data_IF_704952087304
#
_entry.id   IF_704952087304
#
_cell.length_a   1.000
_cell.length_b   1.000
_cell.length_c   1.000
_cell.angle_alpha   90.00
_cell.angle_beta   90.00
_cell.angle_gamma   90.00
#
_symmetry.space_group_name_H-M   'P 1'
#
loop_
_entity.id
_entity.type
_entity.pdbx_description
1 polymer ?
#
# COMPACT_ATOMS: atom_id res chain seq x y z
N UNK A 1 26.29 -10.43 28.11
CA UNK A 1 26.17 -9.23 27.82
C UNK A 1 26.47 -7.71 28.55
N UNK A 2 27.57 -7.38 27.23
CA UNK A 2 28.25 -5.24 28.39
C UNK A 2 27.10 -4.68 28.85
N UNK A 3 27.30 -4.07 29.76
CA UNK A 3 26.41 -3.12 30.18
C UNK A 3 25.90 -2.18 29.91
N UNK A 4 26.82 -1.74 28.84
CA UNK A 4 26.60 -0.41 27.96
C UNK A 4 25.37 -1.10 27.39
N UNK A 5 25.63 -2.31 26.59
CA UNK A 5 24.09 -2.26 25.56
C UNK A 5 22.93 -2.68 26.90
N UNK A 6 22.99 -3.18 27.71
CA UNK A 6 21.91 -3.39 28.43
C UNK A 6 20.95 -1.94 29.15
N UNK A 7 21.89 -0.92 29.41
CA UNK A 7 21.75 0.37 29.59
C UNK A 7 20.92 0.99 28.14
N UNK A 8 21.41 0.86 26.95
CA UNK A 8 20.85 1.41 25.49
C UNK A 8 19.80 0.90 25.30
N UNK A 9 19.48 -1.00 25.43
CA UNK A 9 18.24 -1.65 25.15
C UNK A 9 16.72 -0.93 26.47
N UNK A 10 17.40 -0.45 27.55
CA UNK A 10 16.51 -0.03 28.40
C UNK A 10 16.38 1.45 28.65
N UNK A 11 16.93 2.03 27.60
CA UNK A 11 16.81 3.54 27.37
C UNK A 11 15.84 3.69 26.31
N UNK A 12 15.85 2.58 25.17
CA UNK A 12 15.01 2.55 23.88
C UNK A 12 13.76 2.15 24.60
N UNK A 13 13.72 1.15 24.92
CA UNK A 13 12.36 0.60 25.80
C UNK A 13 11.29 1.53 26.38
N UNK A 14 12.06 2.22 27.29
CA UNK A 14 11.80 3.40 27.34
C UNK A 14 11.04 4.74 26.90
N UNK A 15 11.62 4.50 25.90
CA UNK A 15 11.20 5.78 25.04
C UNK A 15 10.15 5.00 23.87
N UNK A 16 9.85 3.96 24.34
CA UNK A 16 9.34 3.32 23.40
C UNK A 16 9.65 2.80 21.86
N UNK A 17 11.08 3.12 21.80
CA UNK A 17 11.72 2.48 19.99
C UNK A 17 12.23 0.97 20.20
N UNK A 18 11.77 0.31 21.82
CA UNK A 18 11.96 -1.05 21.16
C UNK A 18 10.71 -1.82 22.37
N UNK A 19 11.52 -3.08 22.08
CA UNK A 19 10.57 -4.15 22.78
C UNK A 19 11.88 -4.89 23.05
N UNK A 20 11.61 -5.30 24.65
CA UNK A 20 12.82 -6.50 25.22
C UNK A 20 11.86 -7.77 25.64
N UNK A 21 11.73 -8.85 24.82
CA UNK A 21 11.11 -10.21 24.84
C UNK A 21 11.21 -10.51 25.87
N UNK A 22 10.12 -10.77 26.81
CA UNK A 22 10.53 -11.92 28.16
C UNK A 22 9.39 -12.32 28.80
N UNK A 23 9.51 -13.14 29.22
CA UNK A 23 7.87 -13.83 29.93
C UNK A 23 7.05 -12.86 31.01
N UNK A 24 8.41 -12.22 31.85
CA UNK A 24 7.10 -11.39 32.92
C UNK A 24 7.25 -9.87 32.39
N UNK A 25 7.74 -9.28 30.80
CA UNK A 25 7.43 -8.16 30.49
C UNK A 25 5.70 -8.04 30.53
N UNK A 26 5.77 -6.63 29.89
CA UNK A 26 4.63 -6.28 29.79
C UNK A 26 3.89 -6.92 28.05
N UNK A 27 3.03 -6.27 27.84
CA UNK A 27 2.54 -6.40 26.47
C UNK A 27 2.92 -5.52 25.44
N UNK A 28 3.37 -5.48 24.14
CA UNK A 28 3.30 -7.19 23.75
C UNK A 28 4.22 -7.93 24.30
N UNK A 29 5.64 -7.90 24.94
CA UNK A 29 6.80 -8.40 24.98
C UNK A 29 6.27 -10.09 25.51
N UNK A 30 5.82 -9.73 26.33
CA UNK A 30 5.43 -11.48 27.31
C UNK A 30 4.61 -12.21 26.28
N UNK A 31 3.55 -11.72 25.74
CA UNK A 31 3.05 -12.86 24.11
C UNK A 31 4.22 -13.15 23.19
N UNK A 32 4.81 -12.31 22.70
CA UNK A 32 5.74 -12.55 21.89
C UNK A 32 7.49 -13.87 22.80
N UNK A 33 7.14 -14.08 23.91
CA UNK A 33 8.04 -14.80 24.52
C UNK A 33 7.60 -16.28 24.42
N UNK A 34 8.63 -16.94 23.57
CA UNK A 34 8.61 -18.78 23.41
C UNK A 34 8.16 -19.48 24.61
N UNK A 35 8.04 -18.96 25.90
CA UNK A 35 7.34 -19.39 26.90
C UNK A 35 6.33 -19.04 27.31
N UNK A 36 5.10 -18.63 26.23
CA UNK A 36 3.34 -18.03 26.41
C UNK A 36 2.89 -19.24 25.38
N UNK A 37 1.92 -19.26 26.21
CA UNK A 37 0.69 -21.01 25.42
C UNK A 37 0.29 -19.93 24.15
N UNK A 38 1.35 -20.19 22.82
CA UNK A 38 0.93 -19.45 21.46
C UNK A 38 0.42 -21.32 21.15
N UNK A 39 -0.06 -21.67 20.82
CA UNK A 39 -0.81 -22.87 20.38
C UNK A 39 -1.07 -22.87 19.08
N UNK A 40 -0.01 -23.85 17.99
CA UNK A 40 -0.30 -23.77 17.06
C UNK A 40 0.21 -25.73 16.23
N UNK A 41 -0.24 -25.55 14.75
CA UNK A 41 0.18 -27.12 14.62
C UNK A 41 1.23 -27.04 13.62
N UNK A 42 2.24 -27.90 13.23
CA UNK A 42 3.16 -27.45 13.00
C UNK A 42 3.69 -29.02 12.23
N UNK A 43 3.58 -29.31 11.25
CA UNK A 43 3.78 -30.70 9.93
C UNK A 43 2.77 -31.60 10.48
N UNK A 44 1.74 -31.43 10.68
CA UNK A 44 0.89 -32.08 11.92
C UNK A 44 0.94 -32.52 13.06
N UNK A 45 1.50 -31.75 13.87
CA UNK A 45 1.91 -32.02 14.87
C UNK A 45 1.36 -30.59 15.47
N UNK A 46 0.70 -31.19 16.87
CA UNK A 46 0.35 -29.98 17.69
C UNK A 46 1.71 -29.74 18.59
N UNK A 47 1.54 -27.87 18.20
CA UNK A 47 3.11 -27.48 19.26
C UNK A 47 1.90 -26.49 20.69
N UNK A 48 2.31 -26.89 21.85
CA UNK A 48 1.04 -25.93 23.33
C UNK A 48 2.28 -24.95 22.93
N UNK A 49 3.77 -24.50 22.24
CA UNK A 49 4.51 -23.24 22.59
C UNK A 49 5.16 -23.29 21.69
N UNK A 50 5.95 -22.54 21.48
CA UNK A 50 7.31 -22.30 21.11
C UNK A 50 8.37 -22.74 21.24
N UNK A 51 8.22 -22.39 23.05
CA UNK A 51 9.40 -23.27 23.53
C UNK A 51 9.38 -24.90 24.01
N UNK A 52 7.64 -25.35 23.93
CA UNK A 52 7.64 -26.51 23.18
C UNK A 52 8.28 -27.32 22.53
N UNK A 53 7.86 -26.62 20.94
CA UNK A 53 8.72 -26.90 19.75
C UNK A 53 10.58 -27.19 20.10
N UNK A 54 10.77 -25.97 20.02
CA UNK A 54 12.02 -25.49 20.50
C UNK A 54 13.11 -26.45 21.66
N UNK A 55 11.96 -27.28 22.16
CA UNK A 55 12.80 -28.51 23.23
C UNK A 55 12.68 -29.77 23.03
N UNK A 56 11.13 -29.53 21.88
CA UNK A 56 11.47 -30.69 21.10
C UNK A 56 11.86 -31.28 20.25
N UNK A 57 12.73 -30.95 19.58
CA UNK A 57 13.89 -30.65 18.66
C UNK A 57 15.35 -31.53 18.95
N UNK A 58 15.62 -31.59 20.53
CA UNK A 58 16.10 -32.27 21.73
C UNK A 58 16.12 -33.61 21.32
N UNK A 59 14.89 -34.26 20.84
CA UNK A 59 14.87 -35.36 21.39
C UNK A 59 14.89 -36.15 19.81
N UNK A 60 15.32 -37.19 20.24
CA UNK A 60 15.74 -37.78 19.05
C UNK A 60 14.08 -38.64 18.78
N UNK A 61 13.82 -39.48 20.13
CA UNK A 61 12.72 -40.41 19.41
C UNK A 61 11.24 -39.35 19.24
N UNK A 62 10.88 -39.81 18.52
CA UNK A 62 9.55 -39.37 17.74
C UNK A 62 8.01 -39.23 18.96
N UNK A 63 8.06 -40.12 19.56
CA UNK A 63 6.78 -40.28 20.56
C UNK A 63 7.23 -39.18 21.55
N UNK A 64 8.36 -39.40 22.11
CA UNK A 64 8.75 -38.05 23.06
C UNK A 64 8.79 -36.90 22.57
N UNK A 65 9.10 -36.57 21.33
CA UNK A 65 9.39 -35.55 20.96
C UNK A 65 7.98 -34.79 20.85
N UNK A 66 6.85 -35.48 20.19
CA UNK A 66 5.23 -34.91 19.85
C UNK A 66 5.17 -34.62 21.19
N UNK A 67 5.05 -35.56 22.32
CA UNK A 67 4.68 -35.10 23.60
C UNK A 67 5.52 -33.90 23.95
N UNK A 68 6.49 -33.87 24.18
CA UNK A 68 7.29 -32.50 24.51
C UNK A 68 6.81 -31.29 23.79
N UNK A 69 6.56 -31.51 22.51
CA UNK A 69 6.03 -30.21 21.26
C UNK A 69 4.62 -29.97 22.01
N UNK A 70 4.21 -30.88 22.57
CA UNK A 70 2.77 -30.30 22.85
C UNK A 70 2.52 -29.58 24.41
N UNK A 71 3.69 -29.38 25.03
CA UNK A 71 3.60 -28.95 26.11
C UNK A 71 3.99 -27.31 26.04
N UNK A 72 4.05 -26.50 27.15
CA UNK A 72 4.09 -24.71 27.10
C UNK A 72 4.70 -24.44 28.46
N UNK A 73 4.90 -23.30 28.11
CA UNK A 73 5.58 -22.47 29.39
C UNK A 73 7.24 -23.11 29.82
N UNK A 74 6.83 -23.03 31.35
CA UNK A 74 8.18 -23.98 31.76
C UNK A 74 8.16 -25.14 32.07
N UNK A 75 6.93 -25.72 31.68
CA UNK A 75 6.88 -27.75 31.93
C UNK A 75 7.79 -27.68 30.59
N UNK A 76 7.57 -26.95 29.38
CA UNK A 76 8.61 -27.31 28.16
C UNK A 76 9.71 -27.16 28.45
N UNK A 77 10.12 -26.05 28.94
CA UNK A 77 11.12 -26.04 29.22
C UNK A 77 12.20 -26.68 30.28
N UNK A 78 11.86 -27.40 31.07
CA UNK A 78 11.98 -28.43 32.47
C UNK A 78 12.24 -29.41 30.84
N UNK A 79 11.96 -29.77 30.06
CA UNK A 79 12.52 -30.80 29.38
C UNK A 79 13.12 -30.94 28.34
N UNK A 80 14.54 -29.88 28.58
CA UNK A 80 15.54 -29.51 27.89
C UNK A 80 16.24 -30.93 27.93
N UNK A 81 17.64 -31.09 26.71
CA UNK A 81 18.36 -31.71 26.95
C UNK A 81 19.53 -31.50 26.22
N UNK A 82 21.03 -31.89 26.88
CA UNK A 82 22.34 -31.31 26.50
C UNK A 82 22.95 -31.72 25.23
N UNK A 83 22.36 -33.13 25.25
CA UNK A 83 23.25 -34.12 24.47
C UNK A 83 23.22 -33.38 22.78
N UNK A 84 22.14 -32.73 22.22
CA UNK A 84 22.49 -32.20 20.99
C UNK A 84 23.50 -31.13 20.72
N UNK A 85 23.97 -30.49 22.47
CA UNK A 85 25.14 -29.62 21.83
C UNK A 85 25.99 -31.08 21.70
N UNK A 86 26.64 -31.92 22.25
CA UNK A 86 28.02 -32.76 21.43
C UNK A 86 28.14 -32.40 20.06
N UNK A 87 27.48 -32.82 19.38
CA UNK A 87 27.23 -32.87 17.90
C UNK A 87 26.65 -32.30 17.25
N UNK A 88 26.15 -31.22 17.86
CA UNK A 88 25.36 -29.93 17.24
C UNK A 88 24.15 -30.44 16.33
N UNK A 89 23.50 -31.59 16.85
CA UNK A 89 22.61 -32.46 15.98
C UNK A 89 21.01 -32.19 16.57
N UNK A 90 20.12 -31.74 15.70
CA UNK A 90 18.93 -31.54 16.35
C UNK A 90 17.79 -32.56 15.56
N UNK A 91 16.58 -32.89 16.29
CA UNK A 91 15.87 -33.98 14.90
C UNK A 91 14.82 -33.36 15.28
N UNK A 92 13.90 -33.70 13.67
CA UNK A 92 12.40 -33.76 13.71
C UNK A 92 11.88 -34.51 12.65
N UNK A 93 10.85 -35.19 13.07
CA UNK A 93 9.88 -36.37 12.64
C UNK A 93 11.23 -37.40 12.45
N UNK A 94 12.07 -37.60 12.72
CA UNK A 94 12.87 -39.13 13.27
C UNK A 94 14.29 -38.72 12.34
N UNK A 95 14.44 -37.46 11.47
CA UNK A 95 14.92 -36.99 10.72
C UNK A 95 16.16 -36.26 11.11
N UNK A 96 17.44 -36.21 11.77
CA UNK A 96 18.65 -35.49 12.11
C UNK A 96 19.23 -34.40 11.28
N UNK A 97 19.03 -33.25 11.77
CA UNK A 97 19.59 -31.96 11.35
C UNK A 97 20.47 -31.28 11.85
N UNK A 98 21.89 -30.74 11.31
CA UNK A 98 22.99 -29.93 11.84
C UNK A 98 22.54 -28.44 12.00
N UNK A 99 22.38 -28.45 13.80
CA UNK A 99 21.95 -27.14 14.26
C UNK A 99 22.34 -26.11 13.50
N UNK A 100 23.43 -25.71 13.39
CA UNK A 100 24.89 -24.99 12.05
C UNK A 100 23.98 -24.60 10.58
N UNK A 101 23.15 -25.44 10.42
CA UNK A 101 22.40 -25.09 8.85
C UNK A 101 21.74 -24.57 8.71
N UNK A 102 21.84 -23.91 7.46
CA UNK A 102 20.29 -23.18 6.77
C UNK A 102 18.95 -24.03 7.10
N UNK A 103 19.34 -25.35 6.80
CA UNK A 103 18.05 -26.29 7.31
C UNK A 103 17.28 -25.89 8.27
N UNK A 104 18.14 -26.00 8.82
CA UNK A 104 17.17 -25.61 10.91
C UNK A 104 17.04 -23.87 10.70
N UNK A 105 17.57 -23.81 10.17
CA UNK A 105 16.88 -21.81 10.43
C UNK A 105 15.85 -21.94 9.35
N UNK A 106 15.80 -22.76 8.41
CA UNK A 106 14.50 -23.05 7.87
C UNK A 106 12.78 -23.27 8.18
N UNK A 107 13.30 -24.39 8.39
CA UNK A 107 12.80 -25.60 10.20
C UNK A 107 12.52 -24.14 10.72
N UNK A 108 13.12 -23.43 11.91
CA UNK A 108 12.65 -22.46 12.78
C UNK A 108 11.35 -21.29 12.19
N UNK A 109 12.04 -20.87 10.93
CA UNK A 109 11.23 -19.90 10.26
C UNK A 109 9.62 -20.50 10.16
N UNK A 110 9.76 -21.34 9.28
CA UNK A 110 8.62 -22.11 8.65
C UNK A 110 7.55 -22.33 10.20
N UNK A 111 8.00 -22.84 11.58
CA UNK A 111 7.33 -23.19 12.69
C UNK A 111 6.84 -22.02 13.31
N UNK A 112 7.42 -20.31 13.34
CA UNK A 112 7.03 -18.99 13.44
C UNK A 112 6.35 -18.80 12.64
N UNK A 113 6.18 -18.55 11.23
CA UNK A 113 5.37 -18.68 10.42
C UNK A 113 4.19 -19.03 10.57
N UNK A 114 4.06 -20.53 10.67
CA UNK A 114 2.82 -21.52 11.45
C UNK A 114 2.18 -20.72 12.30
N UNK A 115 2.27 -20.67 13.37
CA UNK A 115 2.42 -19.97 14.73
C UNK A 115 1.24 -18.66 14.71
N UNK A 116 2.38 -17.46 13.69
CA UNK A 116 1.92 -15.92 13.29
C UNK A 116 0.27 -16.40 12.31
N UNK A 117 0.12 -17.43 11.51
CA UNK A 117 -1.03 -17.73 10.69
C UNK A 117 -1.97 -17.98 11.42
N UNK A 118 -1.76 -18.95 12.32
CA UNK A 118 -2.94 -19.96 13.27
C UNK A 118 -3.25 -18.85 14.46
N UNK A 119 -2.25 -18.22 15.42
CA UNK A 119 -2.19 -17.69 16.66
C UNK A 119 -2.62 -16.27 16.43
N UNK A 120 -3.89 -15.86 16.53
CA UNK A 120 -4.25 -14.45 16.34
C UNK A 120 -3.45 -13.55 17.78
N UNK A 121 -3.80 -13.71 19.01
CA UNK A 121 -2.91 -13.56 19.92
C UNK A 121 -1.59 -13.07 19.28
N UNK A 122 -0.58 -13.93 19.69
CA UNK A 122 0.40 -13.61 18.50
C UNK A 122 1.00 -12.73 17.53
N UNK A 123 0.03 -12.87 16.74
CA UNK A 123 0.10 -12.38 15.19
C UNK A 123 -0.25 -10.79 15.77
N UNK A 124 -0.83 -10.30 16.38
CA UNK A 124 -1.15 -9.18 16.97
C UNK A 124 -0.12 -8.46 17.54
N UNK A 125 0.22 -9.61 18.68
CA UNK A 125 1.11 -8.98 19.76
C UNK A 125 2.18 -8.33 18.81
N UNK A 126 2.59 -9.52 17.62
CA UNK A 126 4.06 -9.27 17.10
C UNK A 126 3.73 -7.69 15.76
N UNK A 127 2.64 -7.72 15.09
CA UNK A 127 2.33 -6.41 14.87
C UNK A 127 2.04 -4.80 15.68
N UNK A 128 1.46 -5.32 16.61
CA UNK A 128 2.07 -3.81 17.38
C UNK A 128 3.64 -3.37 17.75
N UNK A 129 4.49 -4.27 17.50
CA UNK A 129 5.67 -3.91 17.14
C UNK A 129 6.59 -3.43 15.86
N UNK A 130 4.90 -3.00 14.90
CA UNK A 130 6.12 -2.38 13.64
C UNK A 130 6.61 -1.23 14.26
N UNK A 131 7.54 -1.06 13.99
CA UNK A 131 8.60 0.41 13.87
C UNK A 131 9.30 0.26 14.90
N UNK A 132 9.33 -0.92 15.53
CA UNK A 132 10.46 -0.74 17.07
C UNK A 132 11.37 -1.97 16.71
N UNK A 133 12.23 -1.87 17.12
CA UNK A 133 13.36 -2.71 17.23
C UNK A 133 12.86 -3.67 18.56
N UNK A 134 13.54 -5.16 17.94
CA UNK A 134 13.12 -6.17 18.78
C UNK A 134 14.50 -6.72 19.38
N UNK A 135 14.55 -6.83 20.73
CA UNK A 135 15.54 -7.09 21.88
C UNK A 135 14.98 -8.63 22.66
N UNK A 136 16.11 -9.42 23.15
CA UNK A 136 16.18 -10.53 24.09
C UNK A 136 17.00 -10.70 24.57
N UNK A 137 17.08 -9.87 25.58
CA UNK A 137 18.47 -8.92 26.53
C UNK A 137 19.06 -10.19 27.40
N UNK A 138 18.16 -11.30 27.69
CA UNK A 138 18.15 -12.24 28.61
C UNK A 138 18.66 -13.42 27.16
N UNK A 139 18.78 -13.30 26.37
CA UNK A 139 18.99 -14.43 25.07
C UNK A 139 20.79 -14.80 25.24
N UNK A 140 21.27 -15.93 24.79
CA UNK A 140 22.33 -16.87 24.69
C UNK A 140 22.62 -16.19 23.11
N UNK A 141 24.10 -15.88 23.43
CA UNK A 141 24.44 -15.34 22.15
C UNK A 141 25.60 -16.76 21.10
N UNK A 142 25.59 -17.63 21.99
CA UNK A 142 26.41 -18.51 21.32
C UNK A 142 25.30 -19.65 20.67
N UNK A 143 25.45 -20.09 19.71
CA UNK A 143 25.11 -21.20 18.47
C UNK A 143 25.02 -21.94 19.19
N UNK A 144 26.35 -22.66 19.76
CA UNK A 144 26.52 -23.58 19.98
C UNK A 144 26.25 -24.01 21.33
N UNK A 145 25.91 -23.06 22.10
CA UNK A 145 25.15 -22.96 23.66
C UNK A 145 23.26 -23.04 23.95
N UNK A 146 22.67 -22.46 22.60
CA UNK A 146 21.81 -22.57 22.55
C UNK A 146 21.01 -23.41 21.26
N UNK A 147 19.50 -23.51 21.61
CA UNK A 147 18.80 -23.77 20.11
C UNK A 147 18.27 -22.67 19.69
N UNK A 148 18.60 -21.49 19.84
CA UNK A 148 18.14 -20.21 19.14
C UNK A 148 18.71 -18.73 20.20
N UNK A 149 19.86 -18.33 19.32
CA UNK A 149 19.95 -17.16 19.57
C UNK A 149 19.22 -16.20 19.74
N UNK A 150 19.81 -15.15 20.93
CA UNK A 150 18.94 -13.65 20.22
C UNK A 150 19.04 -12.73 18.94
N UNK A 151 19.71 -13.67 18.46
CA UNK A 151 19.61 -12.54 16.97
C UNK A 151 18.57 -13.11 16.19
N UNK A 152 18.68 -14.82 16.41
CA UNK A 152 18.28 -15.30 15.27
C UNK A 152 16.70 -15.19 15.57
N UNK A 153 16.50 -15.23 16.64
CA UNK A 153 15.18 -15.03 17.27
C UNK A 153 14.39 -13.60 17.32
N UNK A 154 14.95 -12.74 17.23
CA UNK A 154 14.68 -11.56 17.50
C UNK A 154 14.45 -10.92 15.27
N UNK A 155 15.99 -11.80 14.88
CA UNK A 155 15.92 -11.36 13.07
C UNK A 155 14.45 -12.21 12.71
N UNK A 156 13.87 -13.67 12.68
CA UNK A 156 13.63 -14.44 12.67
C UNK A 156 11.25 -13.39 12.76
N UNK A 157 11.53 -12.50 13.72
CA UNK A 157 10.21 -11.91 14.60
C UNK A 157 10.35 -10.67 13.56
N UNK A 158 11.79 -9.73 13.11
CA UNK A 158 11.55 -8.91 12.97
C UNK A 158 10.93 -9.07 10.99
N UNK A 159 11.85 -10.37 10.46
CA UNK A 159 11.35 -10.54 9.13
C UNK A 159 10.32 -11.14 8.75
N UNK A 160 9.69 -11.79 9.94
CA UNK A 160 8.08 -12.05 9.78
C UNK A 160 7.20 -10.64 9.66
N UNK A 161 7.22 -9.97 10.69
CA UNK A 161 6.74 -8.74 10.62
C UNK A 161 6.73 -7.83 9.82
N UNK A 162 7.83 -7.48 9.40
CA UNK A 162 7.85 -6.93 8.16
C UNK A 162 7.87 -7.11 6.90
N UNK A 163 7.43 -8.53 6.12
CA UNK A 163 6.87 -9.19 5.46
C UNK A 163 5.36 -8.95 5.49
N UNK A 164 4.58 -9.53 6.28
CA UNK A 164 3.19 -8.56 6.63
C UNK A 164 2.83 -7.47 6.26
N UNK A 165 3.68 -6.59 7.15
CA UNK A 165 3.32 -4.94 7.35
C UNK A 165 3.40 -4.53 5.61
N UNK A 166 4.10 -4.96 5.19
CA UNK A 166 4.78 -4.73 3.46
C UNK A 166 3.38 -4.99 2.84
N UNK A 167 3.24 -6.28 2.52
CA UNK A 167 1.65 -7.14 2.02
C UNK A 167 0.90 -6.38 2.57
N UNK A 168 0.09 -6.00 4.09
CA UNK A 168 -0.45 -5.56 4.44
C UNK A 168 -1.21 -3.97 3.99
N UNK A 169 0.32 -3.33 3.36
CA UNK A 169 0.42 -1.87 3.03
C UNK A 169 0.29 -2.13 0.98
N UNK A 170 0.94 -3.10 0.86
CA UNK A 170 -0.07 -3.52 -0.53
C UNK A 170 -1.48 -3.73 -0.83
N UNK A 171 -1.80 -4.44 -0.11
CA UNK A 171 -3.48 -4.51 -0.06
C UNK A 171 -4.42 -3.01 0.24
N UNK A 172 -3.77 -2.37 1.14
CA UNK A 172 -4.38 -1.01 1.08
C UNK A 172 -4.11 0.10 0.24
N UNK A 173 -3.00 -0.13 -0.57
CA UNK A 173 -2.68 0.59 -1.64
C UNK A 173 -3.88 0.57 -2.85
N UNK A 174 -3.63 -1.07 -3.21
CA UNK A 174 -4.34 -1.94 -4.28
C UNK A 174 -5.80 -1.51 -4.11
N UNK A 175 -6.46 -1.50 -2.49
CA UNK A 175 -7.88 -1.30 -2.98
C UNK A 175 -8.44 0.17 -2.72
N UNK A 176 -7.05 1.07 -2.20
CA UNK A 176 -7.80 2.71 -2.59
C UNK A 176 -7.42 3.02 -4.17
N UNK A 177 -6.51 2.46 -4.65
CA UNK A 177 -6.33 2.32 -6.38
C UNK A 177 -8.28 2.14 -7.06
N UNK A 178 -8.34 0.95 -6.59
CA UNK A 178 -9.69 0.37 -6.99
C UNK A 178 -11.01 1.13 -6.80
N UNK A 179 -10.77 1.64 -5.49
CA UNK A 179 -12.02 2.68 -5.09
C UNK A 179 -11.71 4.06 -5.59
N UNK A 180 -10.53 4.69 -6.15
CA UNK A 180 -10.20 5.82 -6.55
C UNK A 180 -11.63 5.82 -7.80
N UNK A 181 -12.23 7.12 -8.18
CA UNK A 181 -12.72 7.16 -9.61
C UNK A 181 -11.72 7.73 -10.54
N UNK A 182 -11.56 7.28 -11.83
CA UNK A 182 -10.77 7.83 -12.80
C UNK A 182 -11.23 8.63 -13.06
N UNK A 183 -10.15 9.68 -13.28
CA UNK A 183 -9.71 10.99 -13.85
C UNK A 183 -10.21 10.99 -15.24
N UNK A 184 -11.34 11.61 -15.52
CA UNK A 184 -11.49 11.92 -16.89
C UNK A 184 -11.36 13.73 -16.89
N UNK A 185 -10.50 14.05 -18.03
CA UNK A 185 -10.25 15.08 -18.32
C UNK A 185 -11.48 15.35 -19.71
N UNK A 186 -11.81 16.98 -19.81
CA UNK A 186 -12.96 16.98 -20.88
C UNK A 186 -12.47 18.38 -21.35
N UNK A 187 -12.36 18.52 -22.31
CA UNK A 187 -12.17 20.12 -23.48
C UNK A 187 -13.75 20.91 -23.79
N UNK A 188 -13.36 21.81 -23.91
CA UNK A 188 -14.41 21.97 -23.99
C UNK A 188 -14.93 22.72 -25.56
N UNK A 189 -14.01 23.71 -26.45
CA UNK A 189 -14.72 24.14 -27.57
C UNK A 189 -14.95 22.53 -28.46
N UNK A 190 -15.98 22.59 -29.20
CA UNK A 190 -16.67 21.48 -29.62
C UNK A 190 -16.89 20.21 -29.14
N UNK A 191 -16.84 19.86 -27.66
CA UNK A 191 -17.40 18.79 -27.11
C UNK A 191 -18.08 18.94 -25.66
N UNK A 192 -18.29 20.33 -24.59
CA UNK A 192 -18.91 21.01 -24.21
C UNK A 192 -19.77 22.11 -24.69
N UNK A 193 -19.23 23.12 -25.72
CA UNK A 193 -19.57 24.28 -26.27
C UNK A 193 -19.63 24.27 -27.70
N UNK A 194 -20.96 24.66 -28.31
CA UNK A 194 -20.91 24.71 -29.79
C UNK A 194 -20.51 26.35 -29.84
N UNK A 195 -18.89 25.77 -30.42
CA UNK A 195 -18.41 27.39 -30.76
C UNK A 195 -18.81 28.00 -32.18
N UNK A 196 -19.58 27.39 -32.51
CA UNK A 196 -20.28 28.21 -34.31
C UNK A 196 -21.56 29.17 -33.60
N UNK A 197 -22.49 28.43 -32.19
CA UNK A 197 -23.27 29.32 -31.52
C UNK A 197 -22.84 30.57 -30.96
N UNK A 198 -21.52 31.03 -30.93
CA UNK A 198 -20.76 31.78 -30.17
C UNK A 198 -20.65 32.61 -31.30
N UNK A 199 -19.98 32.73 -32.69
CA UNK A 199 -19.91 33.19 -33.72
C UNK A 199 -20.79 33.93 -34.58
N UNK A 200 -22.40 32.95 -34.45
CA UNK A 200 -23.57 33.20 -35.15
C UNK A 200 -24.28 34.04 -34.00
N UNK A 201 -23.69 34.96 -33.17
CA UNK A 201 -24.58 36.08 -31.99
C UNK A 201 -23.34 37.40 -32.82
N UNK A 202 -22.15 37.20 -33.98
CA UNK A 202 -21.21 38.03 -34.26
C UNK A 202 -22.16 39.12 -35.45
N UNK A 203 -21.50 40.11 -35.26
CA UNK A 203 -22.23 40.99 -36.57
C UNK A 203 -21.12 40.33 -37.55
N UNK A 204 -21.59 40.35 -39.20
CA UNK A 204 -21.02 40.10 -40.23
C UNK A 204 -19.49 40.85 -40.58
N UNK A 205 -19.64 42.38 -39.95
CA UNK A 205 -18.69 43.45 -39.70
C UNK A 205 -17.03 43.02 -38.83
N UNK A 206 -17.58 42.23 -38.06
CA UNK A 206 -16.81 41.66 -36.79
C UNK A 206 -16.03 40.66 -37.47
N UNK A 207 -16.78 39.28 -37.68
CA UNK A 207 -16.76 38.31 -38.35
C UNK A 207 -15.32 38.86 -39.61
N UNK A 208 -15.76 39.70 -40.16
CA UNK A 208 -14.82 40.47 -41.38
C UNK A 208 -13.77 40.67 -40.80
N UNK A 209 -13.86 41.48 -39.53
CA UNK A 209 -12.44 41.96 -38.48
C UNK A 209 -11.54 40.78 -38.54
N UNK A 210 -12.19 39.78 -37.97
CA UNK A 210 -11.63 38.66 -37.12
C UNK A 210 -11.30 37.36 -38.34
N UNK A 211 -11.33 37.66 -39.61
CA UNK A 211 -11.27 36.73 -40.69
C UNK A 211 -9.93 35.32 -40.38
N UNK A 212 -10.00 34.68 -40.37
CA UNK A 212 -8.93 33.33 -40.42
C UNK A 212 -8.61 33.68 -39.27
N UNK A 213 -8.96 34.40 -37.64
CA UNK A 213 -8.81 34.05 -36.14
C UNK A 213 -9.78 34.88 -35.49
N UNK A 214 -10.95 34.00 -36.02
CA UNK A 214 -12.43 34.07 -35.44
C UNK A 214 -12.54 33.59 -33.29
N UNK A 215 -11.56 33.31 -33.07
CA UNK A 215 -11.24 32.98 -31.78
C UNK A 215 -10.71 33.93 -31.10
N UNK A 216 -10.09 34.81 -31.96
CA UNK A 216 -9.49 36.28 -30.91
C UNK A 216 -10.50 37.27 -30.86
N UNK A 217 -11.91 36.96 -31.54
CA UNK A 217 -13.02 37.63 -31.10
C UNK A 217 -13.29 37.83 -29.19
N UNK A 218 -12.98 39.47 -28.77
CA UNK A 218 -13.15 39.29 -27.17
C UNK A 218 -14.68 38.46 -26.59
N UNK A 219 -14.96 38.18 -26.18
CA UNK A 219 -16.13 38.05 -25.35
C UNK A 219 -16.90 36.46 -25.78
N UNK A 220 -16.32 36.32 -27.24
CA UNK A 220 -16.97 35.27 -27.74
C UNK A 220 -16.99 33.87 -26.95
N UNK A 221 -16.48 33.78 -26.01
CA UNK A 221 -16.41 32.47 -25.53
C UNK A 221 -17.20 32.46 -23.92
N UNK A 222 -17.91 33.33 -23.72
CA UNK A 222 -18.94 33.19 -22.90
C UNK A 222 -20.37 33.62 -23.17
N UNK A 223 -20.60 33.76 -24.78
CA UNK A 223 -21.92 33.54 -24.70
C UNK A 223 -22.33 32.07 -25.76
N UNK A 224 -21.27 31.50 -25.77
CA UNK A 224 -21.78 30.04 -26.69
C UNK A 224 -22.62 29.13 -25.77
N UNK A 225 -23.39 28.37 -26.62
CA UNK A 225 -24.35 27.40 -26.33
C UNK A 225 -23.87 26.36 -26.03
N UNK A 226 -24.09 25.84 -25.07
CA UNK A 226 -23.91 24.00 -24.81
C UNK A 226 -23.96 23.12 -25.87
N UNK A 227 -23.15 22.22 -26.34
CA UNK A 227 -23.81 20.98 -26.95
C UNK A 227 -25.03 20.59 -26.52
N UNK A 228 -25.66 20.18 -27.48
CA UNK A 228 -26.80 18.90 -26.98
C UNK A 228 -26.30 18.02 -26.26
N UNK A 229 -27.18 17.86 -24.90
CA UNK A 229 -27.10 16.52 -24.05
C UNK A 229 -25.14 17.11 -23.57
N UNK A 230 -24.40 17.24 -23.69
CA UNK A 230 -23.86 18.23 -22.77
C UNK A 230 -23.92 18.09 -21.40
N UNK A 231 -24.49 19.27 -20.95
CA UNK A 231 -25.20 18.84 -19.59
C UNK A 231 -25.03 17.74 -18.85
N UNK A 232 -26.45 17.32 -19.38
CA UNK A 232 -27.03 16.07 -18.68
C UNK A 232 -25.93 15.26 -18.89
N UNK A 233 -24.46 15.16 -20.08
CA UNK A 233 -23.48 13.64 -20.05
C UNK A 233 -22.42 13.50 -18.62
N UNK A 234 -22.40 15.10 -18.84
CA UNK A 234 -21.66 15.63 -17.41
C UNK A 234 -22.00 15.30 -16.03
N UNK A 235 -23.35 15.20 -15.91
CA UNK A 235 -24.14 14.86 -14.43
C UNK A 235 -23.86 13.53 -14.52
N UNK A 236 -24.26 12.84 -15.73
CA UNK A 236 -23.90 11.18 -15.44
C UNK A 236 -22.71 10.74 -15.36
N UNK A 237 -21.83 11.42 -16.01
CA UNK A 237 -20.13 10.94 -16.15
C UNK A 237 -19.65 11.14 -14.50
N UNK A 238 -20.33 12.55 -13.78
CA UNK A 238 -19.41 12.78 -12.48
C UNK A 238 -19.99 11.67 -10.96
N UNK A 239 -21.21 10.89 -11.27
CA UNK A 239 -21.44 9.29 -10.66
C UNK A 239 -20.21 8.43 -10.77
N UNK A 240 -19.58 8.30 -11.44
CA UNK A 240 -18.52 7.50 -11.97
C UNK A 240 -16.97 7.52 -12.14
N UNK A 241 -16.83 9.08 -12.47
CA UNK A 241 -15.92 9.59 -12.62
C UNK A 241 -15.39 10.86 -12.14
N UNK A 242 -13.94 11.12 -11.98
CA UNK A 242 -13.51 12.41 -11.01
C UNK A 242 -13.51 13.08 -12.09
N UNK A 243 -14.16 14.12 -12.63
CA UNK A 243 -14.14 15.04 -14.02
C UNK A 243 -13.69 16.25 -13.31
N UNK A 244 -12.63 16.62 -14.41
CA UNK A 244 -12.06 17.69 -14.62
C UNK A 244 -12.45 18.65 -16.08
N UNK A 245 -12.44 19.68 -16.18
CA UNK A 245 -12.03 20.79 -17.34
C UNK A 245 -10.68 20.66 -18.08
N UNK A 246 -10.17 20.32 -18.81
CA UNK A 246 -8.64 20.63 -19.53
C UNK A 246 -8.89 20.77 -20.72
N UNK A 247 -8.74 22.72 -20.88
CA UNK A 247 -9.10 23.12 -22.14
C UNK A 247 -8.07 24.39 -22.36
N UNK A 248 -7.76 25.03 -24.17
CA UNK A 248 -6.89 26.04 -24.02
C UNK A 248 -7.88 27.30 -24.44
N UNK A 249 -7.43 28.65 -24.05
CA UNK A 249 -7.77 29.25 -24.66
C UNK A 249 -7.37 30.03 -25.79
N UNK A 250 -7.56 30.59 -27.12
CA UNK A 250 -6.40 31.60 -27.43
C UNK A 250 -5.57 32.21 -26.81
N UNK A 251 -4.43 32.26 -27.11
CA UNK A 251 -3.24 33.17 -26.60
C UNK A 251 -3.23 35.35 -27.16
N UNK A 252 -4.13 35.38 -28.40
CA UNK A 252 -4.38 36.44 -28.41
C UNK A 252 -5.83 37.03 -28.01
N UNK A 253 -6.56 36.06 -27.42
CA UNK A 253 -7.91 36.67 -27.02
C UNK A 253 -7.70 36.77 -25.22
N UNK A 254 -7.32 37.25 -24.57
CA UNK A 254 -7.23 37.70 -23.08
C UNK A 254 -8.14 37.25 -22.29
N UNK A 255 -9.36 37.41 -22.36
CA UNK A 255 -11.27 37.15 -22.47
C UNK A 255 -11.59 36.24 -22.82
N UNK A 256 -10.82 35.45 -23.26
CA UNK A 256 -11.36 33.69 -23.33
C UNK A 256 -11.36 33.17 -22.06
N UNK A 257 -10.20 33.16 -21.59
CA UNK A 257 -9.95 32.90 -19.64
C UNK A 257 -10.71 32.87 -19.01
N UNK A 258 -11.22 34.00 -18.97
CA UNK A 258 -12.09 34.62 -17.89
C UNK A 258 -13.53 33.84 -18.64
N UNK A 259 -13.68 34.17 -19.78
CA UNK A 259 -15.34 33.65 -20.53
C UNK A 259 -15.72 31.98 -19.86
N UNK A 260 -14.13 31.42 -20.37
CA UNK A 260 -14.40 29.87 -20.27
C UNK A 260 -15.00 29.84 -18.86
N UNK A 261 -14.14 30.49 -18.01
CA UNK A 261 -14.84 30.23 -16.41
C UNK A 261 -15.77 30.55 -15.79
N UNK A 262 -16.50 31.90 -16.66
CA UNK A 262 -17.84 32.10 -16.67
C UNK A 262 -18.75 31.52 -17.26
N UNK A 263 -18.63 30.47 -18.46
CA UNK A 263 -19.81 29.79 -18.97
C UNK A 263 -19.66 28.74 -17.99
N UNK A 264 -18.48 28.16 -17.42
CA UNK A 264 -18.58 26.75 -16.42
C UNK A 264 -19.28 27.41 -15.59
N UNK A 265 -19.25 28.37 -14.74
CA UNK A 265 -20.56 28.53 -13.67
C UNK A 265 -21.58 29.11 -13.79
N UNK A 266 -21.85 29.48 -15.19
CA UNK A 266 -23.31 29.21 -15.72
C UNK A 266 -24.00 27.92 -15.94
N UNK A 267 -23.22 27.01 -16.33
CA UNK A 267 -23.84 25.84 -16.97
C UNK A 267 -23.50 24.87 -16.17
N UNK A 268 -22.13 24.87 -15.31
CA UNK A 268 -21.75 23.34 -14.86
C UNK A 268 -21.18 23.50 -13.81
N UNK A 269 -21.48 25.09 -12.38
CA UNK A 269 -20.59 25.03 -11.23
C UNK A 269 -20.80 24.05 -10.17
N UNK A 270 -21.74 23.09 -10.21
CA UNK A 270 -22.04 21.92 -9.37
C UNK A 270 -21.29 20.61 -9.65
N UNK A 271 -20.72 20.78 -10.88
CA UNK A 271 -19.65 19.54 -11.32
C UNK A 271 -18.32 19.95 -11.30
N UNK A 272 -17.67 20.98 -11.73
CA UNK A 272 -16.42 21.44 -12.08
C UNK A 272 -15.55 22.92 -11.18
N UNK A 273 -16.93 22.82 -9.89
CA UNK A 273 -15.79 24.14 -9.38
C UNK A 273 -14.92 23.73 -8.95
N UNK A 274 -13.97 24.56 -9.23
CA UNK A 274 -12.62 24.83 -9.24
C UNK A 274 -11.87 23.61 -9.50
N UNK A 275 -12.62 22.77 -10.87
CA UNK A 275 -12.09 21.62 -11.28
C UNK A 275 -11.65 21.83 -12.75
N UNK A 276 -10.93 23.19 -12.82
CA UNK A 276 -10.63 23.55 -14.09
C UNK A 276 -9.24 24.11 -14.70
N UNK A 277 -8.92 22.87 -15.64
CA UNK A 277 -7.02 23.31 -16.40
C UNK A 277 -7.62 24.60 -17.27
N UNK A 278 -6.79 25.31 -17.44
CA UNK A 278 -6.94 26.10 -19.28
C UNK A 278 -5.05 26.01 -19.26
N UNK A 279 -4.84 25.19 -20.47
CA UNK A 279 -3.35 25.08 -20.96
C UNK A 279 -2.90 24.99 -22.22
N UNK A 280 -1.55 25.23 -23.01
CA UNK A 280 -1.52 24.75 -24.19
C UNK A 280 -0.75 23.30 -24.12
N UNK A 281 -0.52 22.81 -23.39
CA UNK A 281 0.21 21.42 -22.82
C UNK A 281 -0.46 20.80 -21.78
N UNK A 282 -1.63 20.27 -22.52
CA UNK A 282 -2.45 18.95 -22.05
C UNK A 282 -1.55 17.92 -21.60
N UNK A 283 -0.47 17.42 -22.49
CA UNK A 283 0.24 16.53 -21.98
C UNK A 283 1.32 16.50 -20.78
N UNK A 284 0.95 17.48 -20.24
CA UNK A 284 1.55 18.12 -18.69
C UNK A 284 0.31 17.28 -17.35
N UNK A 285 -1.17 17.30 -17.71
CA UNK A 285 -1.55 16.94 -17.04
C UNK A 285 -2.19 15.12 -17.20
N UNK A 286 -2.47 14.24 -15.93
CA UNK A 286 -1.84 13.23 -15.50
C UNK A 286 -3.52 12.98 -14.95
N UNK A 287 -4.01 12.10 -15.94
CA UNK A 287 -5.50 11.12 -16.27
C UNK A 287 -5.75 10.26 -16.39
N UNK A 288 -7.06 9.99 -16.76
CA UNK A 288 -7.09 8.47 -16.99
C UNK A 288 -7.54 8.47 -18.54
N UNK A 289 -8.35 9.38 -18.55
CA UNK A 289 -9.12 9.42 -19.81
C UNK A 289 -9.04 11.21 -20.15
N UNK A 290 -8.77 11.58 -21.70
CA UNK A 290 -8.75 13.06 -22.22
C UNK A 290 -10.05 13.00 -23.02
N UNK A 291 -11.33 13.34 -23.37
CA UNK A 291 -12.39 13.53 -24.72
C UNK A 291 -11.97 15.41 -24.90
N UNK A 292 -11.35 14.83 -26.21
CA UNK A 292 -11.03 16.09 -26.96
C UNK A 292 -11.83 15.85 -28.73
N UNK A 293 -11.87 16.95 -29.28
CA UNK A 293 -12.35 16.64 -30.34
C UNK A 293 -10.76 16.89 -31.52
N UNK A 294 -9.66 17.08 -30.94
CA UNK A 294 -8.86 17.44 -31.44
C UNK A 294 -7.34 17.33 -30.94
N UNK A 295 -6.23 16.16 -31.78
CA UNK A 295 -5.23 16.36 -31.48
C UNK A 295 -3.76 17.07 -31.32
N UNK A 296 -4.58 18.73 -30.78
CA UNK A 296 -3.79 19.66 -30.58
C UNK A 296 -3.23 20.11 -29.15
N UNK A 297 -2.72 21.15 -29.36
CA UNK A 297 -1.97 21.44 -27.49
C UNK A 297 -1.50 20.19 -26.48
N UNK A 298 -1.09 19.26 -27.12
CA UNK A 298 -0.30 18.07 -26.17
C UNK A 298 -1.40 17.07 -26.36
N UNK A 299 -2.51 16.79 -26.46
CA UNK A 299 -3.71 16.14 -26.46
C UNK A 299 -2.98 14.45 -27.10
N UNK A 300 -2.12 14.77 -27.97
CA UNK A 300 -1.80 13.30 -28.66
C UNK A 300 -0.68 12.94 -28.08
N UNK A 301 -0.20 13.52 -27.49
CA UNK A 301 0.79 13.05 -26.39
C UNK A 301 0.52 12.64 -24.58
N UNK A 302 -1.55 12.97 -24.60
CA UNK A 302 -1.30 12.87 -23.30
C UNK A 302 -1.58 11.22 -22.96
N UNK A 303 -0.58 10.90 -22.16
CA UNK A 303 -0.76 9.71 -20.84
C UNK A 303 -1.30 8.57 -20.97
N UNK A 304 -2.28 9.23 -20.81
CA UNK A 304 -3.72 8.69 -20.76
C UNK A 304 -4.44 7.88 -22.02
N UNK A 305 -5.93 7.52 -21.77
CA UNK A 305 -6.45 7.38 -23.22
C UNK A 305 -6.87 8.49 -23.61
N UNK A 306 -6.56 9.09 -24.93
CA UNK A 306 -7.32 10.16 -25.86
C UNK A 306 -8.64 9.69 -26.26
N UNK A 307 -9.87 9.82 -26.30
CA UNK A 307 -11.11 9.31 -26.78
C UNK A 307 -11.33 11.18 -27.71
N UNK A 308 -11.29 10.84 -29.08
CA UNK A 308 -11.42 11.99 -29.67
C UNK A 308 -13.02 11.72 -29.99
N UNK A 309 -13.55 12.90 -29.74
CA UNK A 309 -14.95 13.28 -29.83
C UNK A 309 -15.24 13.82 -31.04
N UNK A 310 -16.69 13.45 -31.29
CA UNK A 310 -16.96 13.72 -33.01
C UNK A 310 -16.58 12.71 -34.02
N UNK A 311 -15.53 11.61 -34.09
CA UNK A 311 -15.29 10.98 -34.46
C UNK A 311 -16.40 9.49 -35.03
N UNK A 312 -16.02 8.76 -36.04
CA UNK A 312 -16.83 7.68 -36.24
C UNK A 312 -17.47 6.65 -34.91
N UNK A 313 -16.40 6.58 -34.33
CA UNK A 313 -16.40 5.56 -32.48
C UNK A 313 -17.16 6.81 -31.85
N UNK A 314 -17.09 7.76 -31.66
CA UNK A 314 -17.68 8.76 -30.75
C UNK A 314 -18.33 9.94 -31.09
N UNK A 315 -19.25 9.78 -31.94
CA UNK A 315 -20.13 10.23 -32.56
C UNK A 315 -20.63 11.82 -32.03
#
# INVERSE_FOLDING_TARGET
MNAIRKIRIKWQVWCGKAVDIWSKSPYPANVLSNLHDNEFYFDGVKCGSMEGFLQSLKQKNVKKQYQVCGMAGKEAKRMTNADWQVNQTIWWNGHAIDRQSDVFLTLIKNAYEAMFEQNECFRTALMDTRGKMLYHSQGEQDSHKTILTEREFCGILTDLRDRYDLRDKTKELEEKSIRRKKRVFVDMDNVLVDFQSGLDLQSDEIKKEYEGRLDEIPGLFAEMKPMPGAIEAMHTLQEHFDLYILSTAPWKNPSAWSDKVKWVTRYLDDVFHKRMVITHCKNLCKGDYLIDDRGKNGTSEFEGKWIQFGNNEFP
#
